data_IF_050929604924
#
_entry.id   IF_050929604924
#
_cell.length_a   1.000
_cell.length_b   1.000
_cell.length_c   1.000
_cell.angle_alpha   90.00
_cell.angle_beta   90.00
_cell.angle_gamma   90.00
#
_symmetry.space_group_name_H-M   'P 1'
#
loop_
_entity.id
_entity.type
_entity.pdbx_description
1 polymer ?
#
# COMPACT_ATOMS: atom_id res chain seq x y z
N UNK A 1 16.22 -14.14 -1.33
CA UNK A 1 17.28 -13.37 -1.54
C UNK A 1 18.51 -14.58 -1.84
N UNK A 2 18.64 -15.50 -0.97
CA UNK A 2 19.70 -16.45 -1.28
C UNK A 2 20.02 -17.34 -2.64
N UNK A 3 18.69 -17.59 -3.39
CA UNK A 3 19.01 -18.07 -4.65
C UNK A 3 19.32 -17.27 -5.46
N UNK A 4 18.75 -15.85 -5.64
CA UNK A 4 18.89 -15.03 -6.29
C UNK A 4 20.17 -14.38 -6.32
N UNK A 5 20.95 -14.42 -4.98
CA UNK A 5 22.57 -13.75 -4.99
C UNK A 5 23.16 -14.72 -5.77
N UNK A 6 22.74 -16.52 -5.46
CA UNK A 6 23.74 -17.30 -5.98
C UNK A 6 23.83 -17.24 -7.51
N UNK A 7 22.71 -16.77 -8.66
CA UNK A 7 22.22 -17.13 -9.44
C UNK A 7 23.01 -16.01 -10.31
N UNK A 8 22.62 -14.49 -9.32
CA UNK A 8 23.23 -13.41 -9.89
C UNK A 8 24.74 -13.73 -10.04
N UNK A 9 25.43 -14.10 -9.03
CA UNK A 9 27.17 -14.41 -8.66
C UNK A 9 27.77 -15.35 -10.26
N UNK A 10 26.68 -16.00 -10.60
CA UNK A 10 26.92 -17.01 -11.93
C UNK A 10 26.03 -16.57 -13.20
N UNK A 11 26.60 -15.33 -12.57
CA UNK A 11 25.96 -14.73 -14.45
C UNK A 11 24.76 -15.17 -15.26
N UNK A 12 23.78 -15.82 -14.60
CA UNK A 12 23.03 -16.42 -15.26
C UNK A 12 21.43 -15.31 -15.55
N UNK A 13 21.22 -14.27 -14.42
CA UNK A 13 20.13 -13.48 -14.94
C UNK A 13 20.72 -12.13 -14.22
N UNK A 14 20.11 -10.30 -14.72
CA UNK A 14 20.65 -9.85 -14.40
C UNK A 14 19.18 -9.41 -13.11
N UNK A 15 19.31 -7.66 -12.36
CA UNK A 15 18.22 -7.28 -11.51
C UNK A 15 16.73 -7.39 -11.97
N UNK A 16 17.45 -6.43 -13.07
CA UNK A 16 15.78 -6.48 -14.29
C UNK A 16 14.90 -7.51 -14.16
N UNK A 17 14.98 -8.34 -15.34
CA UNK A 17 14.13 -9.37 -15.63
C UNK A 17 13.58 -10.16 -14.26
N UNK A 18 14.21 -10.11 -13.14
CA UNK A 18 13.72 -10.60 -11.27
C UNK A 18 12.97 -10.09 -11.11
N UNK A 19 12.83 -8.70 -10.97
CA UNK A 19 12.10 -7.51 -10.41
C UNK A 19 10.63 -7.71 -11.28
N UNK A 20 10.67 -7.57 -13.02
CA UNK A 20 9.42 -7.44 -13.75
C UNK A 20 9.06 -9.07 -13.35
N UNK A 21 9.79 -9.84 -13.51
CA UNK A 21 9.37 -11.25 -13.75
C UNK A 21 8.26 -11.66 -12.34
N UNK A 22 9.04 -10.99 -10.85
CA UNK A 22 8.35 -11.18 -9.61
C UNK A 22 6.80 -9.79 -9.42
N UNK A 23 7.22 -8.96 -10.36
CA UNK A 23 5.62 -8.33 -10.37
C UNK A 23 4.66 -8.57 -11.07
N UNK A 24 5.18 -9.12 -12.32
CA UNK A 24 4.37 -9.94 -13.05
C UNK A 24 3.54 -11.15 -12.85
N UNK A 25 4.25 -11.47 -11.78
CA UNK A 25 3.79 -13.18 -11.45
C UNK A 25 3.11 -12.80 -9.78
N UNK A 26 3.21 -11.60 -8.73
CA UNK A 26 2.47 -11.39 -8.27
C UNK A 26 1.22 -10.64 -8.42
N UNK A 27 0.85 -9.85 -9.89
CA UNK A 27 -0.33 -8.92 -10.26
C UNK A 27 -1.24 -9.81 -10.06
N UNK A 28 -1.52 -10.74 -11.02
CA UNK A 28 -2.86 -11.55 -10.73
C UNK A 28 -3.46 -12.06 -9.71
N UNK A 29 -2.54 -12.54 -9.01
CA UNK A 29 -2.79 -12.65 -7.10
C UNK A 29 -3.19 -11.60 -6.44
N UNK A 30 -2.43 -10.12 -6.15
CA UNK A 30 -2.73 -9.24 -5.96
C UNK A 30 -4.56 -8.52 -6.44
N UNK A 31 -4.43 -8.76 -7.51
CA UNK A 31 -5.70 -8.16 -8.27
C UNK A 31 -6.83 -9.06 -7.67
N UNK A 32 -6.63 -10.32 -8.00
CA UNK A 32 -7.82 -11.47 -6.51
C UNK A 32 -7.61 -11.20 -5.32
N UNK A 33 -6.66 -10.53 -4.86
CA UNK A 33 -7.08 -10.29 -3.04
C UNK A 33 -7.43 -8.94 -2.96
N UNK A 34 -7.52 -7.81 -3.89
CA UNK A 34 -8.00 -6.19 -3.94
C UNK A 34 -9.60 -6.60 -4.11
N UNK A 35 -9.88 -7.35 -5.17
CA UNK A 35 -11.17 -7.64 -6.16
C UNK A 35 -12.35 -8.02 -4.64
N UNK A 36 -11.75 -9.47 -4.07
CA UNK A 36 -13.00 -10.32 -3.64
C UNK A 36 -12.83 -9.58 -2.32
N UNK A 37 -11.75 -9.23 -1.27
CA UNK A 37 -12.29 -9.17 -0.19
C UNK A 37 -12.66 -7.20 0.01
N UNK A 38 -12.37 -6.55 -1.37
CA UNK A 38 -12.39 -5.26 -1.54
C UNK A 38 -14.17 -5.35 -2.19
N UNK A 39 -14.71 -6.35 -2.94
CA UNK A 39 -15.71 -5.95 -2.73
C UNK A 39 -17.00 -6.80 -1.59
N UNK A 40 -16.46 -7.53 -0.49
CA UNK A 40 -16.97 -7.83 0.38
C UNK A 40 -17.25 -6.89 1.66
N UNK A 41 -15.81 -5.75 1.42
CA UNK A 41 -15.81 -4.60 2.59
C UNK A 41 -16.55 -3.59 1.74
N UNK A 42 -16.70 -3.17 0.53
CA UNK A 42 -17.61 -2.38 0.19
C UNK A 42 -18.87 -2.62 0.20
N UNK A 43 -19.82 -3.92 0.08
CA UNK A 43 -20.67 -3.76 -0.04
C UNK A 43 -21.43 -4.07 1.55
N UNK A 44 -20.39 -4.42 2.16
CA UNK A 44 -21.13 -5.30 3.82
C UNK A 44 -21.71 -3.66 4.40
N UNK A 45 -20.88 -2.53 4.70
CA UNK A 45 -21.37 -1.49 5.44
C UNK A 45 -22.26 -0.34 3.93
N UNK A 46 -22.64 -0.57 3.00
CA UNK A 46 -23.99 0.02 2.28
C UNK A 46 -22.96 1.54 1.80
N UNK A 47 -21.59 1.28 1.29
CA UNK A 47 -20.64 2.31 0.39
C UNK A 47 -21.61 3.16 -0.36
N UNK A 48 -20.75 3.87 -1.00
CA UNK A 48 -21.60 5.26 -1.89
C UNK A 48 -22.03 4.27 -3.25
N UNK A 49 -23.74 4.48 -3.79
CA UNK A 49 -24.08 3.50 -4.52
C UNK A 49 -23.41 4.02 -6.02
N UNK A 50 -22.75 3.69 -6.36
CA UNK A 50 -22.34 3.72 -7.81
C UNK A 50 -21.10 2.80 -8.51
N UNK A 51 -21.17 1.98 -9.58
CA UNK A 51 -20.25 1.25 -9.88
C UNK A 51 -18.70 1.97 -10.26
N UNK A 52 -18.71 3.31 -10.54
CA UNK A 52 -17.47 3.73 -10.97
C UNK A 52 -16.63 4.23 -9.55
N UNK A 53 -17.47 4.43 -8.17
CA UNK A 53 -16.76 4.43 -7.05
C UNK A 53 -16.22 3.22 -6.69
N UNK A 54 -17.12 2.36 -6.49
CA UNK A 54 -16.50 1.00 -6.58
C UNK A 54 -15.04 0.45 -7.34
N UNK A 55 -15.37 0.82 -8.63
CA UNK A 55 -14.37 0.86 -9.77
C UNK A 55 -13.11 1.20 -9.09
N UNK A 56 -13.22 2.58 -8.87
CA UNK A 56 -12.14 3.75 -8.20
C UNK A 56 -11.75 2.64 -6.62
N UNK A 57 -12.36 2.49 -5.90
CA UNK A 57 -12.26 1.96 -4.66
C UNK A 57 -11.05 0.73 -4.66
N UNK A 58 -11.60 -0.37 -5.79
CA UNK A 58 -10.75 -1.46 -5.91
C UNK A 58 -9.67 -0.59 -6.62
N UNK A 59 -9.01 0.10 -7.61
CA UNK A 59 -7.96 0.38 -8.28
C UNK A 59 -7.06 0.83 -7.30
N UNK A 60 -7.59 1.75 -6.54
CA UNK A 60 -6.68 2.53 -5.15
C UNK A 60 -6.11 1.17 -4.18
N UNK A 61 -7.02 0.05 -3.81
CA UNK A 61 -6.80 -0.74 -3.03
C UNK A 61 -5.64 -1.35 -3.67
N UNK A 62 -6.04 -1.82 -5.15
CA UNK A 62 -4.93 -2.79 -6.02
C UNK A 62 -3.28 -1.84 -6.09
N UNK A 63 -3.49 -1.37 -6.45
CA UNK A 63 -2.32 0.63 -6.41
C UNK A 63 -1.58 0.19 -4.96
N UNK A 64 -1.99 0.20 -3.64
CA UNK A 64 -1.57 0.45 -2.38
C UNK A 64 -0.98 -1.00 -2.21
N UNK A 65 -1.43 -1.80 -2.82
CA UNK A 65 -1.52 -3.74 -2.52
C UNK A 65 0.04 -3.53 -3.40
N UNK A 66 0.13 -3.38 -4.58
CA UNK A 66 1.91 -3.36 -5.59
C UNK A 66 2.68 -2.09 -4.83
N UNK A 67 2.26 -1.02 -4.14
CA UNK A 67 3.21 -0.49 -3.38
C UNK A 67 4.13 -1.22 -1.96
N UNK A 68 2.62 -1.80 -1.26
CA UNK A 68 3.06 -2.52 -0.32
C UNK A 68 4.02 -3.70 -0.93
N UNK A 69 3.93 -4.31 -1.85
CA UNK A 69 4.81 -5.63 -2.81
C UNK A 69 6.22 -4.71 -3.19
N UNK A 70 6.29 -3.95 -3.36
CA UNK A 70 7.23 -2.86 -3.85
C UNK A 70 8.21 -2.72 -2.48
N UNK A 71 8.01 -2.06 -1.66
CA UNK A 71 8.13 -1.95 -0.25
C UNK A 71 8.81 -2.65 0.18
N UNK A 72 8.21 -4.03 0.38
CA UNK A 72 8.80 -5.06 1.02
C UNK A 72 9.81 -5.87 -0.14
N UNK A 73 9.91 -5.76 -0.83
CA UNK A 73 11.26 -6.23 -2.05
C UNK A 73 12.46 -5.35 -1.48
N UNK A 74 12.13 -4.30 -1.60
CA UNK A 74 13.07 -2.99 -0.86
C UNK A 74 13.51 -3.72 0.14
N UNK A 75 12.89 -3.66 1.29
CA UNK A 75 13.20 -4.04 2.38
C UNK A 75 14.20 -5.65 2.46
N UNK A 76 13.46 -6.55 1.81
CA UNK A 76 14.23 -7.59 1.65
C UNK A 76 15.68 -8.21 0.58
N UNK A 77 15.82 -6.88 0.30
CA UNK A 77 17.08 -6.60 -0.37
C UNK A 77 18.22 -5.99 0.42
N UNK A 78 17.86 -5.49 1.78
CA UNK A 78 18.48 -4.29 2.49
C UNK A 78 18.94 -5.60 3.36
N UNK A 79 17.73 -6.30 4.22
CA UNK A 79 17.91 -7.15 5.53
C UNK A 79 18.64 -8.61 4.82
N UNK A 80 19.29 -8.66 5.97
CA UNK A 80 20.23 -10.49 5.30
C UNK A 80 19.41 -11.31 6.04
N UNK A 81 18.32 -11.26 7.38
CA UNK A 81 17.18 -12.02 7.62
C UNK A 81 16.24 -11.83 7.67
N UNK A 82 15.16 -12.78 7.38
CA UNK A 82 13.63 -13.08 7.42
C UNK A 82 13.07 -12.00 8.11
N UNK A 83 13.24 -12.60 8.98
CA UNK A 83 12.63 -12.26 10.74
C UNK A 83 12.96 -10.71 10.69
N UNK A 84 14.37 -10.11 10.66
CA UNK A 84 14.21 -8.88 10.45
C UNK A 84 13.33 -8.02 9.93
N UNK A 85 13.58 -8.50 8.38
CA UNK A 85 12.72 -8.06 6.91
C UNK A 85 11.54 -7.58 7.41
N UNK A 86 10.58 -8.93 8.15
CA UNK A 86 9.26 -8.86 8.52
C UNK A 86 9.23 -7.86 9.72
N UNK A 87 9.73 -7.55 10.63
CA UNK A 87 9.96 -6.75 11.73
C UNK A 87 10.32 -5.09 10.99
N UNK A 88 11.22 -4.84 10.36
CA UNK A 88 11.46 -3.55 9.88
C UNK A 88 10.20 -3.35 8.57
N UNK A 89 10.31 -4.10 7.84
CA UNK A 89 8.92 -4.02 6.88
C UNK A 89 7.32 -3.59 7.97
N UNK A 90 7.07 -4.62 9.10
CA UNK A 90 5.72 -3.85 9.38
C UNK A 90 6.15 -2.42 10.44
N UNK A 91 7.41 -2.31 10.78
CA UNK A 91 7.53 -1.19 11.29
C UNK A 91 7.52 0.51 10.31
N UNK A 92 8.41 0.24 9.33
CA UNK A 92 7.91 0.90 8.46
C UNK A 92 6.75 1.19 7.47
N UNK A 93 5.28 -0.05 7.67
CA UNK A 93 4.57 0.22 7.60
C UNK A 93 3.30 0.56 8.76
N UNK A 94 3.80 0.18 9.73
CA UNK A 94 2.72 0.92 10.90
C UNK A 94 3.20 2.78 11.13
N UNK A 95 4.12 3.11 11.15
CA UNK A 95 4.85 4.07 10.69
C UNK A 95 4.15 5.37 10.04
N UNK A 96 4.65 4.64 8.56
CA UNK A 96 3.70 5.14 7.62
C UNK A 96 1.99 5.19 7.67
N UNK A 97 1.45 4.15 8.10
CA UNK A 97 -0.36 4.55 8.48
C UNK A 97 -0.81 5.68 9.44
N UNK A 98 0.47 5.43 10.95
CA UNK A 98 0.56 6.66 11.89
C UNK A 98 0.32 7.77 10.60
N UNK A 99 1.28 8.10 10.30
CA UNK A 99 1.35 9.52 9.25
C UNK A 99 0.28 9.64 8.92
N UNK A 100 -0.77 8.76 8.03
CA UNK A 100 -1.53 8.88 6.79
C UNK A 100 -2.84 9.80 6.87
N UNK A 101 -2.83 10.39 7.98
CA UNK A 101 -3.43 11.20 8.26
C UNK A 101 -4.72 11.12 8.75
N UNK A 102 -5.02 10.12 9.20
CA UNK A 102 -6.44 9.19 10.06
C UNK A 102 -6.25 9.47 11.19
N UNK A 103 -5.33 8.47 11.87
CA UNK A 103 -5.12 8.91 13.17
C UNK A 103 -4.88 10.18 13.63
N UNK A 104 -4.35 11.03 13.44
CA UNK A 104 -4.13 12.11 13.74
C UNK A 104 -3.97 13.61 12.61
N UNK A 105 -4.59 14.55 12.63
CA UNK A 105 -4.82 15.65 11.48
C UNK A 105 -3.27 15.87 11.39
N UNK A 106 -2.99 16.29 9.89
CA UNK A 106 -1.38 17.31 9.64
C UNK A 106 -1.48 18.04 10.49
N UNK A 107 -2.35 19.01 10.37
CA UNK A 107 -1.98 20.02 11.70
C UNK A 107 -1.50 19.88 12.97
N UNK A 108 -1.39 18.81 13.66
CA UNK A 108 -1.27 18.47 14.84
C UNK A 108 0.04 17.75 15.32
N UNK A 109 0.67 17.14 13.93
CA UNK A 109 2.21 16.38 14.02
C UNK A 109 3.32 16.85 14.13
N UNK A 110 4.07 16.35 14.75
CA UNK A 110 4.89 17.44 15.53
C UNK A 110 5.91 17.90 14.51
N UNK A 111 6.39 19.08 13.84
CA UNK A 111 6.84 19.89 12.85
C UNK A 111 7.52 19.69 12.08
N UNK A 112 8.44 18.95 12.45
CA UNK A 112 10.34 18.84 11.97
C UNK A 112 10.74 17.88 11.12
N UNK A 113 10.26 16.41 11.62
CA UNK A 113 10.05 14.98 11.47
C UNK A 113 8.69 14.49 10.69
N UNK A 114 8.00 14.65 11.69
CA UNK A 114 6.70 13.63 11.53
C UNK A 114 5.80 14.54 10.10
N UNK A 115 5.95 16.05 10.05
CA UNK A 115 5.00 16.77 9.28
C UNK A 115 6.12 16.67 7.71
N UNK A 116 7.79 16.32 8.33
CA UNK A 116 8.11 16.87 6.62
C UNK A 116 9.49 15.48 6.88
N UNK A 117 9.68 15.02 6.18
CA UNK A 117 8.78 14.07 4.81
C UNK A 117 7.85 13.11 4.98
N UNK A 118 8.12 12.63 6.58
CA UNK A 118 7.12 11.15 6.62
C UNK A 118 5.67 10.94 6.23
N UNK A 119 4.96 12.42 6.59
CA UNK A 119 4.24 12.92 5.73
C UNK A 119 3.59 12.58 4.21
N UNK A 120 4.59 13.16 3.21
CA UNK A 120 4.53 13.18 2.39
C UNK A 120 4.87 11.79 1.64
N UNK A 121 6.19 11.29 2.04
CA UNK A 121 6.28 9.57 1.54
C UNK A 121 5.29 8.33 2.25
N UNK A 122 4.56 8.97 2.71
CA UNK A 122 3.28 7.88 3.04
C UNK A 122 2.17 7.80 2.28
N UNK A 123 1.86 6.65 1.71
CA UNK A 123 1.32 6.77 0.28
C UNK A 123 -0.08 6.40 0.90
N UNK A 124 -0.44 5.87 1.83
CA UNK A 124 -1.41 5.85 2.82
C UNK A 124 -2.39 7.04 2.66
N UNK A 125 -1.60 8.13 2.83
CA UNK A 125 -2.33 9.96 3.04
C UNK A 125 -2.96 9.84 1.43
N UNK A 126 -2.36 9.25 0.08
CA UNK A 126 -3.30 9.61 -1.12
C UNK A 126 -3.98 8.57 -1.03
N UNK A 127 -4.36 7.23 -0.99
CA UNK A 127 -4.95 6.71 -0.26
C UNK A 127 -6.40 6.63 0.21
N UNK A 128 -6.05 7.40 1.52
CA UNK A 128 -7.20 7.59 2.16
C UNK A 128 -7.80 9.17 1.69
N UNK A 129 -6.94 9.94 1.02
CA UNK A 129 -7.78 11.11 0.95
C UNK A 129 -8.58 10.56 -0.77
N UNK A 130 -8.11 9.89 -1.49
CA UNK A 130 -8.51 9.43 -2.93
C UNK A 130 -10.31 8.70 -2.20
N UNK A 131 -9.73 7.96 -1.10
CA UNK A 131 -11.41 7.14 -0.52
C UNK A 131 -12.31 8.11 0.00
N UNK A 132 -11.93 8.95 1.14
CA UNK A 132 -12.73 10.01 1.18
C UNK A 132 -13.36 10.90 0.09
N UNK A 133 -12.55 11.15 -1.30
CA UNK A 133 -13.29 11.91 -1.90
C UNK A 133 -14.45 11.29 -2.42
N UNK A 134 -13.81 10.02 -2.75
CA UNK A 134 -14.56 9.28 -3.35
C UNK A 134 -15.79 8.89 -2.91
N UNK A 135 -16.11 8.54 -1.24
CA UNK A 135 -16.96 7.97 -0.59
C UNK A 135 -18.37 8.75 -0.25
N UNK A 136 -17.78 10.59 0.11
CA UNK A 136 -18.30 10.95 0.93
C UNK A 136 -18.43 12.42 0.27
N UNK A 137 -18.12 12.76 -0.95
CA UNK A 137 -18.54 13.74 -1.91
C UNK A 137 -19.72 13.63 -2.88
N UNK A 138 -20.80 14.56 -1.98
CA UNK A 138 -22.31 14.10 -2.44
C UNK A 138 -23.24 13.90 -1.62
N UNK A 139 -22.56 13.47 -0.56
CA UNK A 139 -23.80 12.82 0.85
C UNK A 139 -24.06 13.72 1.76
N UNK A 140 -24.61 13.97 1.89
CA UNK A 140 -25.49 14.70 3.07
C UNK A 140 -25.69 13.66 4.29
N UNK A 141 -25.00 13.84 5.24
CA UNK A 141 -25.16 13.50 6.56
C UNK A 141 -26.45 13.94 7.46
N UNK A 142 -27.27 13.51 8.26
CA UNK A 142 -28.14 14.13 9.16
C UNK A 142 -27.29 14.59 10.32
N UNK A 143 -27.27 15.69 10.79
CA UNK A 143 -27.03 16.47 11.92
C UNK A 143 -27.22 15.89 13.08
N UNK A 144 -26.72 14.76 13.58
CA UNK A 144 -26.77 14.39 15.03
C UNK A 144 -26.21 15.45 15.99
#
# INVERSE_FOLDING_TARGET
MKVFERERLNGHYGVTPFVIGNTLSSLPFLAMVALIPGAITYFLPGLHHGYQHFLFFVIILFACMMLVESLMMLVASVVPNFLMGIIVGAGIQGLMILVGGFFRLPSDLPKPVFKFPLYYIAFHKYAYQGLFKNEFVGLTFPNV
#
